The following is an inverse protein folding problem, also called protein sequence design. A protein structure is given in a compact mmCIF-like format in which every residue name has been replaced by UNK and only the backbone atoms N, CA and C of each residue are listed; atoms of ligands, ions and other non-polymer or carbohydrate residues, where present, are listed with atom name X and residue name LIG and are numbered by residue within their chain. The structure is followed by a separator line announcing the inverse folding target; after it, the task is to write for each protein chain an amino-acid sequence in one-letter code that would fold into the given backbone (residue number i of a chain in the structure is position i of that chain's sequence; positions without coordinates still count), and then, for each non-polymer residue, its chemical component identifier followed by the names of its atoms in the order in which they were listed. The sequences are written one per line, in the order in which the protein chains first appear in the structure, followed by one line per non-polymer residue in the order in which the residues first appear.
data_IF_565829974387
#
_entry.id   IF_565829974387
#
_cell.length_a   1.000
_cell.length_b   1.000
_cell.length_c   1.000
_cell.angle_alpha   90.00
_cell.angle_beta   90.00
_cell.angle_gamma   90.00
#
_symmetry.space_group_name_H-M   'P 1'
#
loop_
_entity.id
_entity.type
_entity.pdbx_description
1 polymer ?
#
# COMPACT_ATOMS: atom_id res chain seq x y z
N UNK A 1 45.28 -20.76 -19.46
CA UNK A 1 43.53 -20.70 -19.62
C UNK A 1 42.57 -19.59 -18.80
N UNK A 2 41.56 -18.80 -19.19
CA UNK A 2 40.58 -18.21 -18.45
C UNK A 2 40.97 -17.60 -16.84
N UNK A 3 41.54 -16.12 -16.95
CA UNK A 3 41.40 -15.84 -15.67
C UNK A 3 39.82 -15.29 -15.93
N UNK A 4 39.26 -15.30 -14.05
CA UNK A 4 37.89 -15.17 -13.88
C UNK A 4 36.50 -14.96 -15.08
N UNK A 5 35.54 -16.22 -14.78
CA UNK A 5 34.05 -15.63 -15.17
C UNK A 5 33.75 -15.15 -14.13
N UNK A 6 33.43 -14.12 -13.78
CA UNK A 6 33.00 -12.65 -13.09
C UNK A 6 31.28 -13.03 -12.76
N UNK A 7 31.08 -14.12 -12.83
CA UNK A 7 29.53 -14.85 -12.46
C UNK A 7 29.08 -14.94 -10.61
N UNK A 8 30.10 -14.94 -10.07
CA UNK A 8 30.20 -14.68 -8.73
C UNK A 8 30.17 -13.75 -8.04
N UNK A 9 29.87 -12.41 -8.83
CA UNK A 9 28.94 -10.91 -8.55
C UNK A 9 28.04 -11.18 -7.68
N UNK A 10 27.64 -11.80 -7.00
CA UNK A 10 26.55 -11.84 -5.46
C UNK A 10 26.58 -10.67 -4.94
N UNK A 11 27.02 -9.90 -5.52
CA UNK A 11 26.51 -8.35 -4.98
C UNK A 11 24.88 -7.98 -5.61
N UNK A 12 23.90 -8.65 -6.22
CA UNK A 12 22.67 -8.44 -6.44
C UNK A 12 22.03 -9.57 -5.52
N UNK A 13 22.29 -10.32 -4.38
CA UNK A 13 21.75 -11.39 -4.28
C UNK A 13 21.23 -11.21 -2.71
N UNK A 14 21.77 -10.05 -2.44
CA UNK A 14 20.23 -9.49 -0.74
C UNK A 14 20.52 -7.90 -0.83
N UNK A 15 19.64 -7.52 -1.65
CA UNK A 15 18.90 -6.44 -1.65
C UNK A 15 17.54 -6.68 -1.17
N UNK A 16 17.27 -6.27 0.59
CA UNK A 16 15.84 -6.21 0.95
C UNK A 16 15.02 -6.37 -0.81
N UNK A 17 13.85 -7.18 -0.95
CA UNK A 17 13.37 -7.20 -1.99
C UNK A 17 12.25 -5.97 -2.44
N UNK A 18 12.94 -4.82 -3.40
CA UNK A 18 12.58 -3.95 -3.48
C UNK A 18 11.59 -4.03 -4.23
N UNK A 19 10.11 -3.64 -3.44
CA UNK A 19 9.22 -3.00 -4.11
C UNK A 19 8.77 -2.39 -4.79
N UNK A 20 9.19 -2.24 -6.11
CA UNK A 20 9.36 -1.49 -7.23
C UNK A 20 7.79 -0.84 -7.81
N UNK A 21 6.89 -2.13 -7.97
CA UNK A 21 5.24 -1.92 -8.12
C UNK A 21 4.65 -0.80 -7.36
N UNK A 22 4.39 0.40 -8.07
CA UNK A 22 3.29 1.25 -7.00
C UNK A 22 2.53 0.56 -6.63
N UNK A 23 1.45 1.19 -5.17
CA UNK A 23 0.77 0.38 -4.29
C UNK A 23 -0.52 0.79 -5.22
N UNK A 24 -1.62 -0.21 -5.14
CA UNK A 24 -2.84 -0.39 -6.21
C UNK A 24 -3.66 1.16 -5.87
N UNK A 25 -4.49 1.19 -6.80
CA UNK A 25 -5.31 2.86 -6.08
C UNK A 25 -6.60 2.45 -5.59
N UNK A 26 -6.75 2.95 -4.92
CA UNK A 26 -7.76 3.30 -3.97
C UNK A 26 -9.65 2.47 -4.59
N UNK A 27 -10.06 2.03 -4.41
CA UNK A 27 -11.48 1.70 -4.94
C UNK A 27 -12.62 1.70 -4.34
N UNK A 28 -13.98 1.57 -4.74
CA UNK A 28 -15.20 1.10 -3.68
C UNK A 28 -15.15 2.32 -3.02
N UNK A 29 -15.08 3.17 -3.02
CA UNK A 29 -15.22 4.83 -2.31
C UNK A 29 -17.01 4.69 -2.40
N UNK A 30 -17.51 4.89 -1.05
CA UNK A 30 -19.07 5.19 -0.74
C UNK A 30 -19.14 5.97 0.11
N UNK A 31 -20.58 6.23 0.36
CA UNK A 31 -21.11 6.82 1.49
C UNK A 31 -22.16 6.77 2.20
N UNK A 32 -22.46 6.50 3.14
CA UNK A 32 -23.63 6.26 3.82
C UNK A 32 -24.21 7.17 5.16
N UNK A 33 -25.29 7.93 4.57
CA UNK A 33 -25.70 9.24 5.42
C UNK A 33 -27.43 8.50 5.82
N UNK A 34 -27.73 7.27 5.87
CA UNK A 34 -29.19 6.72 6.36
C UNK A 34 -29.23 6.92 8.18
N UNK A 35 -27.77 7.30 8.44
CA UNK A 35 -27.76 7.00 10.44
C UNK A 35 -27.86 8.62 10.70
N UNK A 36 -27.28 8.75 11.87
CA UNK A 36 -27.10 9.67 12.87
C UNK A 36 -25.36 10.50 12.21
N UNK A 37 -24.88 9.63 11.92
CA UNK A 37 -23.40 9.44 11.46
C UNK A 37 -22.97 9.00 9.82
N UNK A 38 -22.48 10.07 9.30
CA UNK A 38 -22.06 9.76 7.92
C UNK A 38 -20.83 8.70 8.14
N UNK A 39 -21.29 7.24 7.51
CA UNK A 39 -20.09 6.51 7.15
C UNK A 39 -19.41 6.35 5.95
N UNK A 40 -18.34 6.45 5.61
CA UNK A 40 -17.19 5.95 4.33
C UNK A 40 -16.50 4.88 4.32
N UNK A 41 -16.75 4.21 3.24
CA UNK A 41 -16.06 3.08 3.17
C UNK A 41 -15.36 3.35 1.55
N UNK A 42 -14.23 2.30 1.50
CA UNK A 42 -13.67 2.13 0.86
C UNK A 42 -12.80 0.94 0.64
N UNK A 43 -11.86 0.50 -0.38
CA UNK A 43 -11.01 -0.61 -0.28
C UNK A 43 -9.53 0.39 -0.47
N UNK A 44 -8.35 0.37 0.13
CA UNK A 44 -6.93 0.43 0.04
C UNK A 44 -5.91 -0.66 0.58
N UNK A 45 -4.73 -0.95 0.66
CA UNK A 45 -3.29 -1.09 0.78
C UNK A 45 -3.63 -0.72 2.60
N UNK A 46 -3.15 -2.29 3.01
CA UNK A 46 -2.75 -1.75 4.87
C UNK A 46 -2.39 -0.62 5.31
N UNK A 47 -2.52 0.27 6.17
CA UNK A 47 -1.75 1.84 6.62
C UNK A 47 -2.12 2.71 5.65
N UNK A 48 -2.80 2.39 4.73
CA UNK A 48 -3.59 3.76 3.88
C UNK A 48 -4.30 4.54 5.24
N UNK A 49 -4.78 6.31 4.25
CA UNK A 49 -5.32 7.12 5.28
C UNK A 49 -6.33 7.58 4.77
N UNK A 50 -7.40 8.01 5.55
CA UNK A 50 -8.85 7.96 5.18
C UNK A 50 -8.43 10.03 5.24
N UNK A 51 -8.86 10.81 3.91
CA UNK A 51 -8.61 12.28 4.41
C UNK A 51 -9.93 12.97 3.49
N UNK A 52 -10.94 13.57 4.14
CA UNK A 52 -12.23 14.17 4.03
C UNK A 52 -11.65 15.75 4.34
N UNK A 53 -11.63 16.41 3.48
CA UNK A 53 -11.94 18.10 3.07
C UNK A 53 -10.32 18.44 3.38
N UNK A 54 -9.42 17.97 3.44
CA UNK A 54 -7.71 18.06 3.66
C UNK A 54 -7.95 17.13 5.46
N UNK A 55 -8.82 16.65 5.75
CA UNK A 55 -8.79 16.31 7.16
C UNK A 55 -8.49 15.00 7.08
N UNK A 56 -7.34 14.15 8.11
CA UNK A 56 -6.74 13.21 8.37
C UNK A 56 -7.84 12.50 9.33
N UNK A 57 -8.15 11.26 9.32
CA UNK A 57 -9.50 10.65 10.30
C UNK A 57 -8.54 9.22 10.27
N UNK A 58 -8.77 8.71 11.40
CA UNK A 58 -8.16 7.45 12.27
C UNK A 58 -9.22 6.72 11.12
N UNK A 59 -8.70 5.60 10.71
CA UNK A 59 -9.09 4.18 9.82
C UNK A 59 -9.20 3.04 11.42
N UNK A 60 -10.28 3.11 11.23
CA UNK A 60 -11.23 1.90 12.04
C UNK A 60 -10.89 0.43 11.36
N UNK A 61 -9.66 -0.26 11.43
CA UNK A 61 -9.42 -1.35 10.64
C UNK A 61 -10.04 -2.59 10.83
N UNK A 62 -11.43 -2.62 11.84
CA UNK A 62 -12.00 -3.43 11.80
C UNK A 62 -13.11 -4.39 10.28
N UNK A 63 -11.66 -5.04 9.41
CA UNK A 63 -12.72 -5.58 8.77
C UNK A 63 -11.40 -6.22 7.50
N UNK A 64 -10.54 -7.28 8.45
CA UNK A 64 -10.39 -8.41 7.68
C UNK A 64 -11.04 -9.46 7.97
#
# INVERSE_FOLDING_TARGET
MKAKDASDNLLMQRLPRYQITAPAAPTGLAADNSGTNTVISGKAEPNSKVVIDGKEYPVNAAGM
#
